data_IF_985145448506
#
_entry.id   IF_985145448506
#
_cell.length_a   1.000
_cell.length_b   1.000
_cell.length_c   1.000
_cell.angle_alpha   90.00
_cell.angle_beta   90.00
_cell.angle_gamma   90.00
#
_symmetry.space_group_name_H-M   'P 1'
#
loop_
_entity.id
_entity.type
_entity.pdbx_description
1 polymer ?
#
# COMPACT_ATOMS: atom_id res chain seq x y z
N UNK A 1 19.68 31.34 45.03
CA UNK A 1 18.64 32.04 45.75
C UNK A 1 17.37 31.24 45.27
N UNK A 2 16.40 30.14 46.22
CA UNK A 2 15.64 30.60 47.05
C UNK A 2 14.09 30.80 46.41
N UNK A 3 13.16 30.35 46.30
CA UNK A 3 12.49 29.59 47.37
C UNK A 3 10.95 29.27 46.95
N UNK A 4 11.37 27.40 47.16
CA UNK A 4 10.04 27.01 47.43
C UNK A 4 8.93 27.67 48.00
N UNK A 5 7.55 26.76 48.17
CA UNK A 5 6.35 26.61 48.66
C UNK A 5 5.36 26.21 48.17
N UNK A 6 4.93 24.90 48.16
CA UNK A 6 4.10 24.07 49.25
C UNK A 6 2.75 24.36 49.97
N UNK A 7 1.91 23.24 49.79
CA UNK A 7 0.96 23.67 50.51
C UNK A 7 -0.29 23.07 49.62
N UNK A 8 -1.60 22.16 49.97
CA UNK A 8 -1.47 21.38 50.58
C UNK A 8 -3.51 20.82 50.14
N UNK A 9 -3.43 19.63 49.62
CA UNK A 9 -4.28 18.73 49.97
C UNK A 9 -5.46 18.68 51.50
N UNK A 10 -7.29 19.07 51.45
CA UNK A 10 -7.43 18.08 51.98
C UNK A 10 -8.54 17.66 51.44
N UNK A 11 -8.42 16.17 50.80
CA UNK A 11 -9.68 15.23 51.63
C UNK A 11 -10.92 15.44 51.93
N UNK A 12 -12.03 14.10 51.06
CA UNK A 12 -12.74 13.81 52.21
C UNK A 12 -13.73 12.83 51.02
N UNK A 13 -13.50 11.14 51.36
CA UNK A 13 -14.24 9.90 51.11
C UNK A 13 -15.71 10.11 51.73
N UNK A 14 -16.25 8.92 51.63
CA UNK A 14 -16.93 8.52 50.68
C UNK A 14 -18.61 8.27 51.23
N UNK A 15 -19.48 7.23 50.79
CA UNK A 15 -19.32 5.84 50.71
C UNK A 15 -20.29 5.30 49.92
N UNK A 16 -19.81 4.15 49.19
CA UNK A 16 -20.55 2.76 49.12
C UNK A 16 -21.84 2.92 49.06
N UNK A 17 -22.74 1.75 48.60
CA UNK A 17 -23.51 0.42 48.71
C UNK A 17 -23.38 -0.18 47.43
N UNK A 18 -22.74 -1.79 46.79
CA UNK A 18 -23.48 -2.32 46.21
C UNK A 18 -24.46 -3.05 47.29
N UNK A 19 -25.79 -3.72 46.48
CA UNK A 19 -25.77 -4.79 46.31
C UNK A 19 -26.34 -5.66 45.01
N UNK A 20 -25.52 -7.49 44.95
CA UNK A 20 -26.13 -8.25 44.64
C UNK A 20 -26.77 -9.00 43.13
N UNK A 21 -25.88 -9.96 42.69
CA UNK A 21 -26.35 -10.84 41.56
C UNK A 21 -27.07 -12.17 42.60
N UNK A 22 -27.61 -12.82 41.65
CA UNK A 22 -27.97 -13.87 40.70
C UNK A 22 -29.13 -14.42 40.23
N UNK A 23 -29.74 -15.38 39.83
CA UNK A 23 -28.94 -16.39 39.39
C UNK A 23 -28.77 -16.96 37.74
N UNK A 24 -27.97 -18.11 38.16
CA UNK A 24 -27.91 -18.75 36.66
C UNK A 24 -28.61 -19.70 36.04
N UNK A 25 -28.98 -20.07 35.13
CA UNK A 25 -28.98 -21.17 34.00
C UNK A 25 -29.34 -20.86 32.46
N UNK A 26 -28.68 -21.21 32.01
CA UNK A 26 -28.60 -22.80 31.32
C UNK A 26 -28.21 -22.79 30.02
N UNK A 27 -27.00 -23.79 29.86
CA UNK A 27 -26.35 -23.93 28.54
C UNK A 27 -27.33 -24.92 27.58
N UNK A 28 -27.41 -24.63 26.52
CA UNK A 28 -27.02 -26.01 25.38
C UNK A 28 -26.31 -25.25 24.00
N UNK A 29 -25.29 -26.70 23.36
CA UNK A 29 -25.10 -26.98 22.44
C UNK A 29 -24.47 -25.88 21.63
N UNK A 30 -22.82 -26.45 21.44
CA UNK A 30 -22.03 -26.01 20.60
C UNK A 30 -22.37 -26.46 19.02
N UNK A 31 -22.43 -25.06 18.13
CA UNK A 31 -22.09 -25.34 16.55
C UNK A 31 -20.75 -24.85 16.41
N UNK A 32 -20.04 -25.58 15.53
CA UNK A 32 -18.90 -25.29 14.76
C UNK A 32 -18.19 -24.27 15.17
N UNK A 33 -16.85 -23.93 15.29
CA UNK A 33 -16.33 -23.34 14.76
C UNK A 33 -16.34 -22.26 13.87
N UNK A 34 -16.31 -20.89 14.14
CA UNK A 34 -15.57 -19.48 12.92
C UNK A 34 -14.56 -20.04 13.41
N UNK A 35 -13.38 -18.70 12.29
CA UNK A 35 -12.89 -18.86 11.87
C UNK A 35 -12.31 -17.65 13.05
N UNK A 36 -10.65 -17.98 13.58
CA UNK A 36 -10.28 -17.06 14.24
C UNK A 36 -10.53 -15.54 13.70
N UNK A 37 -11.67 -14.79 14.34
CA UNK A 37 -11.67 -13.28 13.55
C UNK A 37 -10.42 -12.68 14.82
N UNK A 38 -9.84 -12.01 14.08
CA UNK A 38 -8.54 -11.04 14.39
C UNK A 38 -9.15 -10.48 15.78
N UNK A 39 -8.69 -10.70 17.41
CA UNK A 39 -9.30 -9.47 18.05
C UNK A 39 -9.10 -8.14 17.91
N UNK A 40 -8.12 -7.60 16.74
CA UNK A 40 -7.86 -6.60 16.57
C UNK A 40 -8.26 -5.77 15.49
N UNK A 41 -9.24 -6.88 15.13
CA UNK A 41 -10.00 -6.42 13.73
C UNK A 41 -11.66 -5.70 14.53
N UNK A 42 -11.46 -6.74 15.70
CA UNK A 42 -13.03 -6.40 16.03
C UNK A 42 -13.57 -5.38 16.99
N UNK A 43 -12.07 -5.34 17.63
CA UNK A 43 -12.24 -3.83 18.34
C UNK A 43 -11.76 -2.77 17.82
N UNK A 44 -10.80 -2.58 16.69
CA UNK A 44 -10.82 -1.38 15.20
C UNK A 44 -12.89 -1.14 15.05
N UNK A 45 -13.64 -2.02 14.38
CA UNK A 45 -15.07 -1.99 13.95
C UNK A 45 -15.73 -1.47 15.27
N UNK A 46 -15.58 -2.18 16.58
CA UNK A 46 -16.35 -1.64 18.00
C UNK A 46 -16.02 -0.08 17.60
N UNK A 47 -14.84 0.25 18.02
CA UNK A 47 -14.13 1.47 18.02
C UNK A 47 -15.05 2.54 16.92
N UNK A 48 -15.14 2.00 15.40
CA UNK A 48 -15.09 2.52 14.47
C UNK A 48 -16.57 3.19 14.68
N UNK A 49 -17.48 2.17 14.42
CA UNK A 49 -18.91 1.96 15.09
C UNK A 49 -19.29 3.10 16.23
N UNK A 50 -18.51 2.78 17.26
CA UNK A 50 -18.43 4.01 18.21
C UNK A 50 -18.56 5.33 18.14
N UNK A 51 -16.98 5.32 16.95
CA UNK A 51 -16.92 7.14 17.13
C UNK A 51 -17.85 7.47 15.79
N UNK A 52 -18.87 6.76 14.62
CA UNK A 52 -19.79 7.03 13.82
C UNK A 52 -20.64 6.71 14.55
N UNK A 53 -21.41 6.67 15.80
CA UNK A 53 -21.96 6.72 16.95
C UNK A 53 -22.50 7.95 17.45
N UNK A 54 -20.80 8.28 17.88
CA UNK A 54 -20.34 9.65 18.71
C UNK A 54 -20.30 11.01 17.90
N UNK A 55 -20.14 10.93 16.68
CA UNK A 55 -20.43 12.00 15.50
C UNK A 55 -21.72 11.86 15.64
N UNK A 56 -22.65 10.74 15.20
CA UNK A 56 -24.32 11.39 14.95
C UNK A 56 -24.79 12.03 15.97
N UNK A 57 -24.50 11.53 16.95
CA UNK A 57 -25.44 11.81 18.14
C UNK A 57 -24.95 13.51 18.59
N UNK A 58 -23.50 14.03 18.26
CA UNK A 58 -22.97 15.24 18.53
C UNK A 58 -23.69 15.87 16.96
N UNK A 59 -23.62 15.51 16.24
CA UNK A 59 -24.73 16.29 15.19
C UNK A 59 -25.70 16.22 15.05
N UNK A 60 -26.45 15.23 15.65
CA UNK A 60 -28.33 15.54 15.63
C UNK A 60 -28.10 16.71 16.86
N UNK A 61 -27.54 16.82 18.19
CA UNK A 61 -27.83 17.47 19.21
C UNK A 61 -27.06 19.02 19.10
N UNK A 62 -26.01 18.86 18.11
CA UNK A 62 -25.49 20.43 17.89
C UNK A 62 -26.25 20.99 16.47
N UNK A 63 -27.42 20.00 16.07
CA UNK A 63 -28.28 20.85 15.15
C UNK A 63 -29.39 21.17 15.40
N UNK A 64 -30.17 20.24 16.38
CA UNK A 64 -31.44 20.81 17.55
C UNK A 64 -30.58 21.99 18.84
N UNK A 65 -29.52 22.54 19.07
CA UNK A 65 -29.53 23.77 19.33
C UNK A 65 -28.97 24.56 18.63
N UNK A 66 -28.53 24.57 17.46
CA UNK A 66 -28.57 25.62 16.02
C UNK A 66 -29.94 25.67 15.77
N UNK A 67 -30.52 25.07 15.74
CA UNK A 67 -31.86 25.45 15.76
C UNK A 67 -32.77 26.49 16.82
N UNK A 68 -32.50 26.00 18.01
CA UNK A 68 -33.17 26.69 18.59
C UNK A 68 -32.21 28.46 19.63
N UNK A 69 -31.10 28.37 19.17
CA UNK A 69 -30.08 29.72 19.07
C UNK A 69 -30.70 30.76 17.67
N UNK A 70 -31.32 29.87 16.70
CA UNK A 70 -31.60 30.54 15.69
C UNK A 70 -33.05 31.35 15.74
N UNK A 71 -34.05 30.44 16.79
CA UNK A 71 -35.10 30.42 16.65
C UNK A 71 -34.98 32.30 17.95
N UNK A 72 -34.23 32.14 18.99
CA UNK A 72 -34.11 32.62 19.94
C UNK A 72 -33.50 34.10 19.82
N UNK A 73 -32.87 34.40 18.45
CA UNK A 73 -32.07 35.34 18.14
C UNK A 73 -33.28 36.01 16.81
N UNK A 74 -33.98 35.52 16.18
CA UNK A 74 -34.99 35.67 15.49
C UNK A 74 -36.38 36.22 16.17
N UNK A 75 -36.56 35.75 17.62
CA UNK A 75 -37.18 36.37 18.92
C UNK A 75 -36.71 37.22 18.99
N UNK A 76 -35.35 38.27 19.03
CA UNK A 76 -34.91 39.05 20.08
C UNK A 76 -34.79 40.36 18.67
N UNK A 77 -34.65 39.65 17.41
CA UNK A 77 -34.66 40.44 16.31
C UNK A 77 -36.34 41.30 16.54
N UNK A 78 -37.53 40.07 16.50
CA UNK A 78 -39.31 40.56 16.16
C UNK A 78 -39.25 41.27 17.04
N UNK A 79 -38.67 41.36 18.90
CA UNK A 79 -38.83 42.13 19.61
C UNK A 79 -38.11 43.37 19.39
N UNK A 80 -37.07 43.36 19.36
CA UNK A 80 -36.38 45.04 19.09
C UNK A 80 -37.08 45.56 18.10
N UNK A 81 -37.63 44.68 16.85
CA UNK A 81 -38.24 45.57 15.86
C UNK A 81 -39.67 46.57 16.19
N UNK A 82 -40.58 45.41 16.84
CA UNK A 82 -41.73 45.73 17.99
C UNK A 82 -41.21 46.88 18.87
N UNK A 83 -40.08 47.40 19.48
CA UNK A 83 -39.78 48.02 20.25
C UNK A 83 -39.89 49.31 19.38
N UNK A 84 -38.96 49.64 18.22
CA UNK A 84 -39.17 50.36 16.87
C UNK A 84 -40.47 50.71 17.14
N UNK A 85 -41.77 49.81 16.83
CA UNK A 85 -42.75 50.07 16.25
C UNK A 85 -43.58 51.18 17.15
N UNK A 86 -43.23 51.07 18.51
CA UNK A 86 -43.69 51.67 19.57
C UNK A 86 -42.84 52.57 19.43
N UNK A 87 -42.00 52.99 19.28
CA UNK A 87 -41.44 54.32 19.38
C UNK A 87 -42.25 55.48 18.84
N UNK A 88 -42.31 54.95 16.98
CA UNK A 88 -43.36 55.67 16.32
C UNK A 88 -44.53 55.86 16.57
N UNK A 89 -45.24 54.94 16.99
CA UNK A 89 -47.11 55.31 17.67
C UNK A 89 -46.64 56.29 18.56
N UNK A 90 -45.26 56.28 19.16
CA UNK A 90 -45.45 57.01 20.64
C UNK A 90 -45.52 58.79 20.02
N UNK A 91 -45.32 59.12 18.90
CA UNK A 91 -45.22 60.27 18.08
C UNK A 91 -46.65 60.65 17.87
N UNK A 92 -47.67 59.51 17.78
CA UNK A 92 -48.97 59.91 16.97
C UNK A 92 -49.68 60.70 18.27
N UNK A 93 -49.86 59.51 19.53
CA UNK A 93 -50.57 59.35 20.19
C UNK A 93 -50.64 60.06 21.86
N UNK A 94 -51.89 60.73 22.66
CA UNK A 94 -51.55 62.04 23.38
C UNK A 94 -51.51 61.29 24.66
N UNK A 95 -51.04 61.61 25.86
CA UNK A 95 -50.51 61.73 27.02
C UNK A 95 -50.82 60.64 27.91
N UNK A 96 -51.71 59.69 27.75
CA UNK A 96 -52.62 58.95 28.28
C UNK A 96 -51.73 57.64 27.59
N UNK A 97 -51.44 57.10 26.73
CA UNK A 97 -51.09 55.83 26.03
C UNK A 97 -49.73 55.87 26.07
N UNK A 98 -48.90 57.05 26.67
CA UNK A 98 -47.33 56.96 27.05
C UNK A 98 -47.14 56.18 28.07
N UNK A 99 -47.52 56.27 28.90
CA UNK A 99 -47.37 55.33 29.68
C UNK A 99 -47.77 53.49 29.83
N UNK A 100 -48.42 53.11 29.18
CA UNK A 100 -49.13 52.09 28.68
C UNK A 100 -47.55 51.71 27.43
N UNK A 101 -47.52 52.53 26.79
CA UNK A 101 -46.51 52.27 25.64
C UNK A 101 -45.59 52.05 26.28
N UNK A 102 -44.77 52.41 27.37
CA UNK A 102 -43.33 52.83 28.06
C UNK A 102 -43.70 51.50 29.05
N UNK A 103 -44.59 50.64 30.00
CA UNK A 103 -44.89 50.00 30.70
C UNK A 103 -44.82 48.31 29.56
N UNK A 104 -45.18 48.48 28.18
CA UNK A 104 -44.78 47.59 27.24
C UNK A 104 -43.10 47.24 26.77
N UNK A 105 -43.18 48.42 26.82
CA UNK A 105 -41.32 48.58 26.04
C UNK A 105 -40.71 48.18 26.81
N UNK A 106 -40.81 48.66 28.10
CA UNK A 106 -39.87 47.93 29.50
C UNK A 106 -39.87 46.67 29.54
N UNK A 107 -41.14 45.73 29.42
CA UNK A 107 -41.51 44.50 29.34
C UNK A 107 -40.92 43.77 28.08
N UNK A 108 -40.75 44.24 27.02
CA UNK A 108 -40.39 44.03 25.43
C UNK A 108 -38.80 43.75 25.60
N UNK A 109 -38.20 45.10 26.07
CA UNK A 109 -37.02 45.44 26.59
C UNK A 109 -36.52 44.24 27.66
N UNK A 110 -37.07 43.87 28.92
CA UNK A 110 -36.84 42.35 29.70
C UNK A 110 -37.04 40.74 28.76
N UNK A 111 -37.78 41.25 28.05
CA UNK A 111 -38.18 39.95 27.05
C UNK A 111 -37.10 39.38 26.76
N UNK A 112 -36.64 40.63 25.45
CA UNK A 112 -35.28 41.21 24.77
C UNK A 112 -33.91 40.42 25.36
N UNK A 113 -33.72 41.18 26.90
CA UNK A 113 -32.84 40.54 27.26
C UNK A 113 -32.69 39.13 28.09
N UNK A 114 -33.82 38.50 28.82
CA UNK A 114 -34.41 37.08 28.85
C UNK A 114 -33.84 36.56 27.51
N UNK A 115 -34.16 36.19 26.42
CA UNK A 115 -33.99 36.51 25.26
C UNK A 115 -32.39 35.86 24.72
N UNK A 116 -31.91 36.90 25.01
CA UNK A 116 -29.89 37.40 24.83
C UNK A 116 -29.52 36.06 25.83
N UNK A 117 -29.65 36.26 26.87
CA UNK A 117 -29.03 35.75 28.20
C UNK A 117 -29.54 34.10 28.01
N UNK A 118 -30.79 33.26 27.12
CA UNK A 118 -30.94 32.59 26.78
C UNK A 118 -29.94 31.78 25.72
N UNK A 119 -30.22 32.54 24.74
CA UNK A 119 -29.03 32.58 23.46
C UNK A 119 -27.82 32.42 24.03
N UNK A 120 -27.17 33.14 24.73
CA UNK A 120 -26.02 32.68 25.53
C UNK A 120 -25.53 31.86 26.27
N UNK A 121 -26.35 31.02 27.05
CA UNK A 121 -26.52 30.01 27.58
C UNK A 121 -26.51 28.94 26.57
N UNK A 122 -27.21 28.64 25.69
CA UNK A 122 -27.32 27.72 24.83
C UNK A 122 -26.07 27.65 23.84
N UNK A 123 -25.61 29.09 23.66
CA UNK A 123 -24.44 29.33 22.88
C UNK A 123 -23.25 28.52 23.51
N UNK A 124 -23.05 28.94 25.12
CA UNK A 124 -22.05 28.16 25.83
C UNK A 124 -22.62 26.23 26.26
N UNK A 125 -23.18 26.27 26.48
CA UNK A 125 -24.11 24.95 26.22
C UNK A 125 -23.76 24.01 24.86
N UNK A 126 -23.82 24.61 23.77
CA UNK A 126 -23.31 24.22 22.46
C UNK A 126 -21.36 23.68 22.13
N UNK A 127 -20.95 24.97 23.07
CA UNK A 127 -19.45 24.70 22.96
C UNK A 127 -19.14 24.05 23.99
N UNK A 128 -19.52 23.85 24.97
CA UNK A 128 -19.14 23.03 25.38
C UNK A 128 -19.43 21.43 25.38
N UNK A 129 -20.87 20.93 24.92
CA UNK A 129 -20.97 19.75 24.32
C UNK A 129 -19.98 19.41 22.69
N UNK A 130 -19.64 20.43 21.94
CA UNK A 130 -18.68 20.37 21.00
C UNK A 130 -17.40 19.75 21.28
N UNK A 131 -17.21 20.62 22.41
CA UNK A 131 -15.59 20.24 22.88
C UNK A 131 -15.59 19.25 23.55
N UNK A 132 -16.81 18.58 24.35
CA UNK A 132 -16.41 17.20 24.84
C UNK A 132 -16.93 16.18 24.24
N UNK A 133 -17.82 16.13 22.92
CA UNK A 133 -17.51 15.32 22.04
C UNK A 133 -16.18 15.26 20.98
N UNK A 134 -15.62 16.63 20.89
CA UNK A 134 -14.53 16.71 19.60
C UNK A 134 -13.42 15.76 21.12
N UNK A 135 -13.02 15.68 22.52
CA UNK A 135 -12.29 15.25 22.97
C UNK A 135 -12.77 13.98 23.04
N UNK A 136 -13.71 12.71 23.07
CA UNK A 136 -14.00 11.98 22.90
C UNK A 136 -13.73 11.78 21.23
N UNK A 137 -14.25 12.41 20.45
CA UNK A 137 -13.80 11.37 18.98
C UNK A 137 -12.28 11.95 18.66
N UNK A 138 -11.89 12.47 18.91
CA UNK A 138 -10.01 12.67 19.04
C UNK A 138 -9.51 11.89 20.00
N UNK A 139 -10.06 10.88 20.91
CA UNK A 139 -9.73 10.02 22.19
C UNK A 139 -9.78 8.34 21.16
N UNK A 140 -10.93 8.40 20.75
CA UNK A 140 -11.17 7.62 19.49
C UNK A 140 -10.64 7.40 18.83
N UNK A 141 -10.35 8.23 17.74
CA UNK A 141 -9.29 8.03 16.85
C UNK A 141 -8.00 7.56 16.71
N UNK A 142 -7.33 8.29 18.17
CA UNK A 142 -6.10 8.12 18.59
C UNK A 142 -5.52 6.03 19.20
N UNK A 143 -7.18 5.91 19.44
CA UNK A 143 -6.84 4.58 20.21
C UNK A 143 -7.40 3.69 18.57
N UNK A 144 -8.15 4.31 17.97
CA UNK A 144 -8.02 3.36 16.33
C UNK A 144 -6.56 3.34 15.84
N UNK A 145 -5.83 4.66 15.80
CA UNK A 145 -4.69 4.86 15.23
C UNK A 145 -3.78 3.96 16.17
N UNK A 146 -3.48 3.75 17.11
CA UNK A 146 -3.12 2.72 18.33
C UNK A 146 -3.03 1.32 17.57
N UNK A 147 -4.26 0.93 17.94
CA UNK A 147 -4.74 -0.48 17.52
C UNK A 147 -4.11 -0.65 16.17
N UNK A 148 -4.13 0.17 14.94
CA UNK A 148 -4.04 -0.01 13.53
C UNK A 148 -2.18 -0.46 13.51
N UNK A 149 -1.78 0.58 14.24
CA UNK A 149 -0.48 0.64 14.34
C UNK A 149 0.16 -0.79 14.92
N UNK A 150 -0.53 -0.89 16.20
CA UNK A 150 0.38 -2.18 16.96
C UNK A 150 -0.62 -4.09 16.00
N UNK A 151 -1.42 -3.52 14.84
CA UNK A 151 -1.73 -4.53 13.90
C UNK A 151 -0.73 -4.53 12.65
N UNK A 152 -0.35 -3.38 12.41
CA UNK A 152 0.66 -3.18 11.23
C UNK A 152 1.76 -4.00 12.34
N UNK A 153 2.04 -3.33 13.00
CA UNK A 153 3.40 -3.96 13.70
C UNK A 153 3.11 -5.63 13.84
N UNK A 154 2.30 -6.27 14.45
CA UNK A 154 1.96 -7.47 14.21
C UNK A 154 1.90 -8.33 12.96
N UNK A 155 1.66 -7.82 12.21
CA UNK A 155 2.12 -7.97 10.20
C UNK A 155 3.45 -8.22 9.88
N UNK A 156 4.21 -7.78 10.85
CA UNK A 156 5.53 -7.96 10.29
C UNK A 156 6.55 -8.56 11.53
N UNK A 157 7.48 -9.13 10.97
CA UNK A 157 8.96 -9.10 12.06
C UNK A 157 9.36 -8.26 12.29
N UNK A 158 9.96 -7.88 12.92
CA UNK A 158 10.97 -6.64 13.88
C UNK A 158 12.29 -7.20 13.51
N UNK A 159 12.97 -7.16 12.23
CA UNK A 159 14.36 -7.13 11.95
C UNK A 159 15.22 -5.75 11.88
N UNK A 160 16.04 -5.58 12.12
CA UNK A 160 16.92 -4.38 11.93
C UNK A 160 17.41 -4.51 10.35
N UNK A 161 17.38 -3.70 9.74
CA UNK A 161 18.57 -3.81 8.43
C UNK A 161 19.50 -3.96 8.83
N UNK A 162 20.23 -4.79 7.93
CA UNK A 162 22.05 -5.04 8.03
C UNK A 162 22.54 -4.39 7.00
N UNK A 163 23.10 -3.32 6.34
CA UNK A 163 23.67 -2.55 5.39
C UNK A 163 25.04 -3.11 5.28
N UNK A 164 25.77 -3.70 4.15
CA UNK A 164 27.05 -4.37 3.67
C UNK A 164 27.25 -3.69 2.38
N UNK A 165 28.38 -3.19 2.15
CA UNK A 165 29.08 -2.61 1.15
C UNK A 165 29.01 -3.83 0.24
N UNK A 166 29.87 -5.42 0.98
CA UNK A 166 29.98 -6.40 0.52
C UNK A 166 29.28 -7.30 1.36
N UNK A 167 27.76 -7.14 0.80
CA UNK A 167 26.66 -8.43 1.41
C UNK A 167 27.33 -9.84 1.13
N UNK A 168 28.01 -10.56 0.39
CA UNK A 168 28.50 -11.81 0.86
C UNK A 168 29.41 -12.15 1.69
N UNK A 169 29.22 -12.90 2.64
CA UNK A 169 30.07 -13.22 3.97
C UNK A 169 31.31 -14.54 3.48
N UNK A 170 31.93 -14.70 4.35
CA UNK A 170 33.36 -15.84 4.08
C UNK A 170 32.99 -17.10 4.18
N UNK A 171 31.08 -17.31 5.29
CA UNK A 171 30.75 -18.35 5.09
C UNK A 171 29.89 -18.80 3.78
N UNK A 172 29.69 -18.07 2.60
CA UNK A 172 28.75 -18.01 1.63
C UNK A 172 27.50 -17.52 1.51
N UNK A 173 26.93 -16.86 3.21
CA UNK A 173 25.62 -16.31 3.55
C UNK A 173 25.55 -15.05 2.83
N UNK A 174 24.58 -14.90 2.08
CA UNK A 174 24.53 -13.17 1.42
C UNK A 174 23.27 -12.70 2.01
N UNK A 175 24.02 -11.18 2.63
CA UNK A 175 23.09 -10.61 3.45
C UNK A 175 22.28 -9.65 2.85
N UNK A 176 21.16 -9.90 2.81
CA UNK A 176 20.20 -8.89 1.86
C UNK A 176 19.49 -7.73 2.96
N UNK A 177 19.39 -6.22 2.92
CA UNK A 177 18.68 -5.38 3.51
C UNK A 177 17.37 -5.26 3.10
N UNK A 178 16.82 -4.12 3.53
CA UNK A 178 15.62 -3.92 3.11
C UNK A 178 15.59 -2.84 1.74
N UNK A 179 16.41 -2.53 1.25
CA UNK A 179 16.76 -2.26 0.00
C UNK A 179 16.80 -3.45 -1.35
N UNK A 180 15.47 -3.83 -1.09
CA UNK A 180 15.25 -4.96 -1.66
C UNK A 180 14.26 -5.03 -2.43
N UNK A 181 14.05 -5.71 -4.08
CA UNK A 181 12.76 -5.59 -4.96
C UNK A 181 12.99 -6.91 -5.60
N UNK A 182 11.25 -6.97 -5.50
CA UNK A 182 11.09 -8.43 -6.46
C UNK A 182 10.77 -8.14 -7.92
N UNK A 183 11.24 -9.20 -8.27
CA UNK A 183 11.17 -9.60 -9.93
C UNK A 183 10.85 -11.04 -10.13
N UNK A 184 9.58 -11.03 -10.09
CA UNK A 184 8.55 -12.49 -10.15
C UNK A 184 7.62 -12.21 -10.99
N UNK A 185 7.34 -12.97 -11.87
CA UNK A 185 6.68 -13.55 -13.00
C UNK A 185 6.99 -12.90 -14.35
N UNK A 186 6.19 -12.70 -15.46
CA UNK A 186 6.09 -12.00 -16.73
C UNK A 186 6.71 -10.46 -16.40
N UNK A 187 8.17 -10.12 -17.31
CA UNK A 187 8.40 -8.88 -17.10
C UNK A 187 7.47 -8.16 -18.05
N UNK A 188 6.77 -6.88 -17.42
CA UNK A 188 6.06 -5.91 -18.54
C UNK A 188 6.27 -4.81 -18.02
N UNK A 189 5.72 -4.03 -18.90
CA UNK A 189 6.01 -2.69 -18.79
C UNK A 189 5.97 -2.29 -17.62
N UNK A 190 4.93 -2.08 -16.43
CA UNK A 190 3.93 -1.75 -15.20
C UNK A 190 5.52 -2.49 -14.39
N UNK A 191 5.94 -3.77 -14.87
CA UNK A 191 6.92 -4.36 -14.01
C UNK A 191 8.42 -3.61 -13.97
N UNK A 192 8.53 -3.15 -15.27
CA UNK A 192 9.96 -2.14 -15.45
C UNK A 192 10.00 -0.96 -14.75
N UNK A 193 8.68 -0.46 -14.77
CA UNK A 193 8.52 0.98 -13.91
C UNK A 193 8.41 0.91 -12.29
N UNK A 194 7.72 -0.29 -12.18
CA UNK A 194 8.07 -0.51 -10.46
C UNK A 194 9.57 -0.93 -10.26
N UNK A 195 10.48 -1.53 -11.04
CA UNK A 195 11.67 -1.83 -10.44
C UNK A 195 12.53 -0.43 -10.58
N UNK A 196 12.21 0.66 -11.68
CA UNK A 196 12.89 1.69 -11.78
C UNK A 196 12.81 2.88 -10.67
N UNK A 197 11.71 2.68 -10.51
CA UNK A 197 11.32 3.64 -9.89
C UNK A 197 11.82 3.47 -8.32
N UNK A 198 11.70 1.99 -8.27
CA UNK A 198 12.36 1.52 -6.67
C UNK A 198 14.33 1.51 -6.43
N UNK A 199 14.48 1.45 -7.85
CA UNK A 199 16.11 1.28 -7.91
C UNK A 199 16.82 3.21 -7.81
N UNK A 200 15.96 3.91 -8.17
CA UNK A 200 16.12 5.59 -8.55
C UNK A 200 15.76 5.82 -6.71
N UNK A 201 14.56 5.22 -6.07
CA UNK A 201 14.09 5.92 -4.58
C UNK A 201 15.35 5.50 -4.05
N UNK A 202 16.25 4.19 -3.92
CA UNK A 202 16.98 3.56 -3.04
C UNK A 202 18.22 4.43 -3.57
N UNK A 203 18.88 4.24 -4.60
CA UNK A 203 19.86 4.94 -5.17
C UNK A 203 19.78 7.05 -4.62
N UNK A 204 18.72 7.35 -4.54
CA UNK A 204 18.92 8.74 -4.18
C UNK A 204 18.56 8.74 -2.29
N UNK A 205 18.27 7.54 -1.63
CA UNK A 205 18.43 7.64 -0.10
C UNK A 205 19.82 7.49 -0.19
N UNK A 206 20.62 6.37 -0.48
CA UNK A 206 22.13 6.03 -0.37
C UNK A 206 22.51 5.21 -1.44
N UNK A 207 23.82 6.13 -1.97
CA UNK A 207 24.37 5.68 -3.52
C UNK A 207 25.55 4.79 -3.14
N UNK A 208 25.90 4.04 -2.07
CA UNK A 208 26.96 3.55 -1.81
C UNK A 208 26.32 2.04 -1.39
N UNK A 209 25.16 1.74 -0.48
CA UNK A 209 24.70 0.43 -0.15
C UNK A 209 24.09 -0.30 -1.45
N UNK A 210 24.46 -1.80 -1.43
CA UNK A 210 23.27 -1.93 -2.78
C UNK A 210 22.19 -2.15 -2.35
N UNK A 211 21.41 -2.34 -3.68
CA UNK A 211 19.64 -2.56 -3.70
C UNK A 211 20.47 -4.12 -4.36
N UNK A 212 18.95 -4.85 -4.12
CA UNK A 212 18.83 -6.30 -4.21
C UNK A 212 17.61 -6.44 -5.09
N UNK A 213 17.74 -6.70 -6.55
CA UNK A 213 16.94 -7.31 -7.33
C UNK A 213 16.81 -8.96 -6.95
N UNK A 214 16.04 -9.10 -6.51
CA UNK A 214 15.34 -11.03 -6.23
C UNK A 214 14.41 -11.63 -7.04
N UNK A 215 14.96 -12.77 -7.65
CA UNK A 215 13.67 -13.11 -8.86
C UNK A 215 13.91 -14.35 -7.74
N UNK A 216 12.75 -14.97 -7.45
CA UNK A 216 12.07 -16.12 -7.10
C UNK A 216 11.77 -16.93 -8.66
N UNK A 217 10.80 -16.34 -8.84
CA UNK A 217 10.59 -16.90 -10.24
C UNK A 217 10.26 -15.94 -11.80
N UNK A 218 11.09 -16.37 -11.96
CA UNK A 218 10.45 -15.36 -13.83
C UNK A 218 10.81 -16.12 -14.68
N UNK A 219 10.23 -16.43 -15.73
CA UNK A 219 9.95 -17.04 -16.79
C UNK A 219 10.78 -15.46 -18.28
N UNK A 220 10.86 -14.52 -17.52
CA UNK A 220 11.01 -13.19 -18.52
C UNK A 220 9.85 -12.57 -19.82
N UNK A 221 9.88 -12.12 -20.48
CA UNK A 221 8.79 -11.18 -20.72
C UNK A 221 9.18 -9.93 -21.88
N UNK A 222 8.57 -9.25 -22.11
CA UNK A 222 9.12 -7.69 -22.70
C UNK A 222 10.88 -7.41 -22.64
N UNK A 223 11.38 -7.43 -23.69
CA UNK A 223 12.44 -7.30 -24.23
C UNK A 223 12.50 -5.76 -23.82
N UNK A 224 11.50 -4.63 -24.31
CA UNK A 224 11.89 -3.66 -24.04
C UNK A 224 11.68 -3.24 -22.74
N UNK A 225 10.91 -3.83 -21.49
CA UNK A 225 10.57 -3.61 -20.15
C UNK A 225 12.46 -3.94 -19.49
N UNK A 226 12.97 -5.07 -19.98
CA UNK A 226 14.21 -5.88 -19.64
C UNK A 226 14.69 -4.57 -19.79
N UNK A 227 15.04 -4.53 -21.06
CA UNK A 227 16.48 -3.04 -20.85
C UNK A 227 16.12 -1.99 -20.70
N UNK A 228 14.88 -1.33 -19.94
CA UNK A 228 14.84 -0.40 -19.58
C UNK A 228 15.33 -0.70 -17.77
N UNK A 229 15.19 -1.88 -17.41
CA UNK A 229 15.78 -2.20 -15.94
C UNK A 229 16.78 -2.63 -15.87
N UNK A 230 18.00 -2.95 -17.17
CA UNK A 230 18.83 -3.16 -17.24
C UNK A 230 19.80 -1.73 -17.11
N UNK A 231 19.20 -0.75 -17.76
CA UNK A 231 19.50 0.73 -18.16
C UNK A 231 19.63 1.43 -16.56
N UNK A 232 17.99 1.11 -16.00
CA UNK A 232 18.25 1.98 -14.27
C UNK A 232 19.51 0.98 -13.32
N UNK A 233 19.34 -0.02 -13.43
CA UNK A 233 20.69 -1.10 -13.21
C UNK A 233 22.06 -0.30 -13.44
N UNK A 234 22.49 -0.44 -14.62
CA UNK A 234 23.37 0.77 -14.97
C UNK A 234 23.97 1.68 -14.84
N UNK A 235 22.67 2.68 -14.50
CA UNK A 235 23.00 3.97 -14.50
C UNK A 235 22.54 4.53 -13.38
N UNK A 236 22.37 3.65 -12.19
CA UNK A 236 22.47 3.84 -10.18
C UNK A 236 23.85 3.76 -10.04
N UNK A 237 24.18 4.77 -9.22
CA UNK A 237 25.37 5.17 -8.64
C UNK A 237 25.51 3.68 -7.56
N UNK A 238 24.44 3.66 -6.85
CA UNK A 238 24.18 2.23 -5.85
C UNK A 238 24.08 1.05 -6.31
N UNK A 239 24.77 0.30 -6.14
CA UNK A 239 25.18 -1.13 -6.87
C UNK A 239 23.92 -2.24 -6.90
N UNK A 240 23.27 -2.52 -7.95
CA UNK A 240 22.52 -3.16 -7.99
C UNK A 240 22.60 -4.35 -8.07
N UNK A 241 22.71 -5.24 -6.96
CA UNK A 241 22.56 -6.87 -6.76
C UNK A 241 21.76 -7.68 -7.57
N UNK A 242 22.07 -8.75 -8.47
CA UNK A 242 20.74 -9.31 -8.56
C UNK A 242 21.08 -10.86 -8.11
N UNK A 243 19.81 -11.51 -7.47
CA UNK A 243 19.91 -12.67 -6.75
C UNK A 243 18.78 -13.73 -7.05
N UNK A 244 19.22 -14.68 -7.80
CA UNK A 244 18.28 -16.31 -8.13
C UNK A 244 17.97 -17.07 -7.25
N UNK A 245 16.85 -17.01 -6.63
CA UNK A 245 16.84 -17.98 -5.37
C UNK A 245 15.77 -19.13 -6.20
N UNK A 246 14.86 -19.48 -7.05
CA UNK A 246 14.51 -20.33 -7.61
C UNK A 246 14.88 -20.56 -9.32
N UNK A 247 14.21 -19.33 -9.76
CA UNK A 247 14.11 -19.35 -11.33
C UNK A 247 14.24 -18.51 -12.00
N UNK A 248 15.03 -18.24 -13.08
CA UNK A 248 15.19 -17.24 -13.87
C UNK A 248 15.55 -17.93 -15.53
N UNK A 249 14.52 -17.30 -15.71
CA UNK A 249 14.49 -17.86 -17.84
C UNK A 249 14.14 -16.34 -18.79
N UNK A 250 14.93 -16.96 -19.50
CA UNK A 250 14.97 -15.75 -20.43
C UNK A 250 14.81 -14.36 -20.43
N UNK A 251 14.51 -13.40 -20.72
CA UNK A 251 14.86 -12.23 -20.27
C UNK A 251 14.96 -11.86 -19.16
N UNK A 252 14.71 -12.33 -17.85
CA UNK A 252 15.19 -12.50 -16.73
C UNK A 252 16.30 -13.17 -16.36
N UNK A 253 16.56 -14.19 -16.93
CA UNK A 253 18.26 -14.54 -17.23
C UNK A 253 19.00 -14.06 -17.81
N UNK A 254 18.93 -13.07 -18.93
CA UNK A 254 19.29 -12.13 -19.32
C UNK A 254 19.94 -10.75 -18.23
N UNK A 255 18.88 -10.55 -17.75
CA UNK A 255 19.09 -9.34 -16.80
C UNK A 255 20.17 -9.82 -15.59
N UNK A 256 20.00 -11.26 -14.83
CA UNK A 256 20.74 -11.92 -13.92
C UNK A 256 22.36 -11.94 -14.73
N UNK A 257 22.52 -12.42 -16.16
CA UNK A 257 24.00 -12.75 -16.73
C UNK A 257 24.77 -11.24 -16.82
N UNK A 258 23.73 -10.30 -17.24
CA UNK A 258 24.31 -8.86 -17.47
C UNK A 258 24.47 -8.29 -16.19
N UNK A 259 24.22 -8.45 -14.77
CA UNK A 259 24.31 -7.79 -13.71
C UNK A 259 26.05 -7.80 -13.71
N UNK A 260 26.39 -7.00 -13.08
CA UNK A 260 27.70 -6.48 -12.68
C UNK A 260 27.89 -7.48 -11.42
N UNK A 261 26.86 -7.46 -10.54
CA UNK A 261 27.23 -8.48 -9.10
C UNK A 261 25.65 -9.75 -9.78
N UNK A 262 25.67 -10.73 -9.52
CA UNK A 262 24.86 -11.91 -9.38
C UNK A 262 25.14 -12.63 -8.53
N UNK A 263 23.86 -13.53 -7.78
CA UNK A 263 23.88 -14.47 -7.00
C UNK A 263 22.89 -15.61 -7.09
N UNK A 264 23.31 -16.74 -6.84
CA UNK A 264 22.39 -17.96 -7.12
C UNK A 264 22.01 -18.75 -6.08
N UNK A 265 21.34 -19.77 -5.58
CA UNK A 265 21.33 -20.49 -4.91
C UNK A 265 22.27 -22.01 -5.82
N UNK A 266 22.78 -23.18 -5.02
CA UNK A 266 23.09 -23.94 -5.81
C UNK A 266 22.13 -24.47 -7.00
N UNK A 267 20.73 -25.04 -6.42
CA UNK A 267 19.89 -25.51 -6.82
C UNK A 267 18.81 -24.93 -7.91
N UNK A 268 19.30 -23.51 -7.65
CA UNK A 268 18.65 -22.46 -8.81
C UNK A 268 18.64 -22.49 -10.10
N UNK A 269 17.74 -22.39 -10.95
CA UNK A 269 18.04 -22.87 -12.37
C UNK A 269 17.64 -21.25 -13.51
N UNK A 270 18.84 -21.40 -14.21
CA UNK A 270 18.98 -20.30 -15.11
C UNK A 270 18.70 -20.48 -16.47
N UNK A 271 17.90 -19.81 -17.57
CA UNK A 271 17.58 -20.86 -18.36
C UNK A 271 17.90 -19.73 -19.61
N UNK A 272 18.36 -19.93 -20.40
CA UNK A 272 19.07 -19.27 -22.23
C UNK A 272 17.84 -20.09 -22.72
N UNK A 273 17.49 -19.24 -23.78
CA UNK A 273 17.59 -19.91 -25.16
C UNK A 273 16.99 -19.07 -26.10
N UNK A 274 16.92 -18.91 -27.51
CA UNK A 274 16.83 -18.10 -28.18
C UNK A 274 15.11 -17.71 -28.64
N UNK A 275 15.43 -16.26 -28.86
CA UNK A 275 14.01 -15.38 -29.12
C UNK A 275 13.08 -16.51 -30.28
N UNK A 276 12.10 -16.48 -29.24
CA UNK A 276 11.04 -17.44 -30.30
C UNK A 276 9.35 -16.51 -30.01
N UNK A 277 8.90 -16.39 -31.35
CA UNK A 277 7.47 -15.64 -31.71
C UNK A 277 6.74 -16.25 -31.86
N UNK A 278 5.17 -16.73 -31.55
CA UNK A 278 4.32 -17.13 -31.76
C UNK A 278 3.09 -16.19 -32.77
N UNK A 279 3.27 -16.49 -33.81
CA UNK A 279 2.15 -15.72 -34.92
C UNK A 279 1.12 -16.29 -35.31
N UNK A 280 -0.13 -15.65 -34.85
CA UNK A 280 -1.21 -15.72 -35.31
C UNK A 280 -1.89 -14.93 -36.37
N UNK A 281 -2.38 -15.48 -37.21
CA UNK A 281 -3.29 -14.89 -38.52
C UNK A 281 -3.03 -14.86 -39.96
N UNK A 282 -3.50 -14.80 -40.80
CA UNK A 282 -2.81 -14.54 -42.09
C UNK A 282 -1.19 -13.44 -42.21
N UNK A 283 -0.65 -13.91 -42.40
CA UNK A 283 1.03 -13.12 -42.54
C UNK A 283 1.49 -12.89 -44.04
N UNK A 284 1.35 -12.04 -44.82
CA UNK A 284 2.06 -12.20 -46.31
C UNK A 284 3.65 -12.40 -45.34
N UNK A 285 4.48 -12.39 -47.08
CA UNK A 285 5.86 -13.02 -47.31
C UNK A 285 7.10 -11.72 -46.45
N UNK A 286 6.27 -10.45 -46.92
CA UNK A 286 6.72 -9.20 -46.79
C UNK A 286 6.89 -9.03 -45.30
N UNK A 287 5.81 -9.19 -44.64
CA UNK A 287 5.63 -9.24 -42.93
C UNK A 287 6.47 -10.53 -42.57
N UNK A 288 5.92 -12.06 -42.83
CA UNK A 288 7.27 -12.52 -42.57
C UNK A 288 8.66 -12.19 -42.21
N UNK A 289 9.18 -11.95 -43.56
CA UNK A 289 10.23 -11.21 -43.51
C UNK A 289 10.96 -9.74 -43.00
N UNK A 290 9.77 -9.37 -42.56
CA UNK A 290 10.10 -7.99 -41.50
C UNK A 290 10.24 -8.65 -39.83
N UNK A 291 9.25 -9.32 -39.66
CA UNK A 291 9.63 -10.17 -38.15
C UNK A 291 10.34 -10.61 -37.78
N UNK A 292 11.05 -11.44 -39.05
CA UNK A 292 12.28 -12.02 -38.93
C UNK A 292 13.41 -11.40 -38.74
N UNK A 293 13.38 -10.24 -39.25
CA UNK A 293 14.39 -9.18 -39.30
C UNK A 293 14.19 -8.76 -38.04
N UNK A 294 13.31 -7.94 -37.57
CA UNK A 294 13.20 -7.48 -36.35
C UNK A 294 13.58 -8.16 -34.84
N UNK A 295 13.12 -9.38 -34.75
CA UNK A 295 13.23 -10.73 -34.10
C UNK A 295 14.89 -10.55 -34.72
N UNK A 296 15.63 -10.91 -35.18
CA UNK A 296 17.32 -10.91 -35.41
C UNK A 296 17.85 -9.76 -35.03
N UNK A 297 17.34 -8.65 -34.61
CA UNK A 297 17.99 -7.39 -34.78
C UNK A 297 17.97 -7.62 -32.87
N UNK A 298 16.90 -7.96 -32.43
CA UNK A 298 16.50 -8.15 -30.36
C UNK A 298 17.42 -8.81 -30.13
N UNK A 299 17.10 -10.28 -31.19
CA UNK A 299 18.46 -11.11 -31.11
C UNK A 299 19.63 -11.14 -30.64
N UNK A 300 20.26 -10.25 -32.13
CA UNK A 300 21.72 -10.01 -31.94
C UNK A 300 21.87 -9.27 -30.50
N UNK A 301 21.15 -7.97 -30.20
CA UNK A 301 21.06 -6.76 -29.19
C UNK A 301 21.02 -7.65 -27.93
N UNK A 302 20.42 -9.09 -27.91
CA UNK A 302 20.33 -9.88 -26.29
C UNK A 302 21.36 -10.39 -26.04
N UNK A 303 21.62 -11.40 -27.26
CA UNK A 303 22.90 -12.63 -27.00
C UNK A 303 23.98 -12.13 -27.37
N UNK A 304 24.46 -11.30 -28.12
CA UNK A 304 25.81 -11.28 -27.99
C UNK A 304 26.41 -10.59 -26.65
N UNK A 305 26.01 -9.69 -25.62
CA UNK A 305 26.33 -9.35 -24.32
C UNK A 305 26.67 -10.53 -23.75
N UNK A 306 25.71 -11.02 -23.73
CA UNK A 306 25.61 -13.12 -22.94
C UNK A 306 26.47 -13.70 -23.44
N UNK A 307 26.49 -13.47 -25.02
CA UNK A 307 27.63 -14.84 -25.48
C UNK A 307 29.52 -13.77 -25.31
N UNK A 308 29.59 -12.65 -25.00
CA UNK A 308 30.38 -11.85 -24.99
C UNK A 308 31.05 -12.12 -23.49
N UNK A 309 30.16 -12.35 -22.19
CA UNK A 309 30.40 -12.55 -21.01
C UNK A 309 30.89 -13.89 -20.55
N UNK A 310 30.13 -14.63 -21.72
CA UNK A 310 30.65 -16.40 -21.54
C UNK A 310 31.89 -16.09 -22.04
N UNK A 311 32.55 -15.33 -23.03
CA UNK A 311 33.61 -15.47 -23.99
C UNK A 311 33.74 -16.32 -25.41
N UNK A 312 32.47 -16.56 -25.87
CA UNK A 312 32.00 -17.04 -26.85
C UNK A 312 31.73 -15.95 -27.64
N UNK A 313 31.48 -16.82 -29.27
CA UNK A 313 30.03 -15.94 -29.93
C UNK A 313 28.79 -16.00 -30.15
N UNK A 314 28.12 -15.21 -30.93
CA UNK A 314 26.65 -15.73 -30.30
C UNK A 314 26.20 -17.09 -31.42
N UNK A 315 27.10 -17.57 -32.43
CA UNK A 315 27.03 -18.52 -32.99
C UNK A 315 26.92 -19.93 -32.21
N UNK A 316 28.04 -19.50 -31.58
CA UNK A 316 28.73 -21.15 -30.60
C UNK A 316 27.59 -20.65 -29.88
N UNK A 317 26.85 -20.22 -29.17
CA UNK A 317 26.03 -20.06 -27.93
C UNK A 317 24.98 -20.22 -28.50
N UNK A 318 24.22 -19.75 -29.95
CA UNK A 318 22.92 -20.49 -30.26
C UNK A 318 23.38 -22.35 -30.87
N UNK A 319 24.71 -22.39 -30.79
CA UNK A 319 24.89 -24.40 -31.47
C UNK A 319 24.90 -24.93 -29.74
N UNK A 320 25.23 -23.93 -28.90
CA UNK A 320 25.03 -24.67 -27.32
C UNK A 320 24.07 -24.93 -26.78
N UNK A 321 23.05 -24.06 -27.20
CA UNK A 321 21.42 -23.96 -26.83
C UNK A 321 20.72 -25.38 -27.50
N UNK A 322 21.12 -25.55 -28.75
CA UNK A 322 20.60 -26.91 -29.77
C UNK A 322 21.36 -27.86 -29.73
N UNK A 323 22.62 -27.88 -28.96
CA UNK A 323 23.18 -28.91 -28.08
C UNK A 323 22.32 -29.57 -26.96
N UNK A 324 21.87 -29.22 -26.18
CA UNK A 324 21.62 -29.72 -25.37
C UNK A 324 19.73 -29.78 -25.58
N UNK A 325 19.18 -28.75 -25.92
CA UNK A 325 18.02 -29.51 -26.22
C UNK A 325 17.17 -28.89 -27.92
N UNK A 326 16.31 -29.86 -28.36
CA UNK A 326 15.69 -29.55 -29.79
C UNK A 326 14.90 -28.19 -29.63
N UNK A 327 14.21 -27.59 -28.78
CA UNK A 327 13.91 -26.62 -28.82
C UNK A 327 14.85 -24.99 -28.94
N UNK A 328 16.25 -25.58 -28.39
CA UNK A 328 17.06 -24.51 -28.02
C UNK A 328 17.38 -24.04 -26.26
N UNK A 329 16.33 -24.93 -26.03
CA UNK A 329 16.27 -24.38 -24.46
C UNK A 329 17.10 -24.77 -23.80
N UNK A 330 18.48 -24.37 -23.15
CA UNK A 330 19.51 -24.03 -22.21
C UNK A 330 19.40 -23.95 -20.43
N UNK A 331 19.39 -25.14 -19.90
CA UNK A 331 19.03 -24.97 -18.67
C UNK A 331 19.96 -25.16 -17.83
N UNK A 332 20.46 -24.35 -16.93
CA UNK A 332 21.93 -24.98 -15.66
C UNK A 332 21.58 -24.54 -14.18
N UNK A 333 21.64 -25.26 -13.21
CA UNK A 333 21.71 -25.48 -12.23
C UNK A 333 23.18 -24.22 -11.62
N UNK A 334 22.82 -23.83 -10.79
CA UNK A 334 23.45 -22.41 -10.31
C UNK A 334 25.09 -22.63 -10.07
N UNK A 335 25.43 -23.81 -9.83
CA UNK A 335 26.67 -24.14 -9.86
C UNK A 335 27.52 -24.01 -11.11
N UNK A 336 27.01 -24.37 -12.38
CA UNK A 336 26.75 -24.94 -13.73
C UNK A 336 27.27 -23.69 -14.42
N UNK A 337 25.61 -23.16 -14.09
CA UNK A 337 25.57 -21.04 -14.85
C UNK A 337 26.53 -20.59 -14.12
N UNK A 338 27.13 -20.73 -12.71
CA UNK A 338 28.59 -19.74 -12.68
C UNK A 338 29.65 -19.89 -13.86
N UNK A 339 29.96 -21.06 -13.84
CA UNK A 339 30.88 -21.76 -14.50
C UNK A 339 30.86 -21.09 -16.06
N UNK A 340 29.45 -20.95 -16.49
CA UNK A 340 29.01 -20.14 -17.61
C UNK A 340 29.06 -18.68 -17.83
N UNK A 341 29.51 -18.04 -16.26
CA UNK A 341 29.34 -16.70 -16.06
C UNK A 341 27.53 -16.26 -16.43
N UNK A 342 27.29 -17.24 -16.00
CA UNK A 342 25.57 -16.26 -16.01
C UNK A 342 25.16 -16.02 -14.34
N UNK A 343 25.99 -16.40 -13.61
CA UNK A 343 25.91 -15.86 -12.01
C UNK A 343 27.34 -15.63 -11.72
N UNK A 344 27.44 -14.62 -11.11
CA UNK A 344 28.95 -14.87 -10.44
C UNK A 344 28.80 -15.30 -9.15
N UNK A 345 28.20 -15.44 -8.17
CA UNK A 345 28.48 -15.87 -7.43
C UNK A 345 27.53 -16.78 -6.81
N UNK A 346 28.30 -18.46 -6.21
CA UNK A 346 26.51 -19.47 -5.37
C UNK A 346 26.86 -18.76 -4.47
N UNK A 347 25.71 -18.91 -3.50
CA UNK A 347 25.25 -18.84 -1.89
C UNK A 347 24.98 -20.12 -1.60
N UNK A 348 25.25 -20.02 -0.04
CA UNK A 348 24.64 -21.24 0.86
C UNK A 348 23.51 -21.01 1.51
N UNK A 349 23.60 -19.56 2.00
CA UNK A 349 22.47 -18.62 2.38
C UNK A 349 22.04 -17.76 2.38
N UNK A 350 20.69 -17.58 2.60
CA UNK A 350 20.58 -15.81 2.20
C UNK A 350 19.53 -15.51 3.59
N UNK A 351 20.52 -14.57 4.13
CA UNK A 351 20.32 -14.00 5.66
C UNK A 351 18.97 -12.44 5.12
N UNK A 352 17.82 -12.61 5.28
CA UNK A 352 16.70 -11.27 5.03
C UNK A 352 16.73 -10.29 6.39
N UNK A 353 17.49 -9.77 6.45
CA UNK A 353 17.58 -8.61 7.52
C UNK A 353 16.37 -7.20 7.21
N UNK A 354 15.64 -7.60 6.47
CA UNK A 354 14.68 -6.40 6.18
C UNK A 354 13.03 -6.73 6.62
N UNK A 355 12.28 -6.11 7.02
CA UNK A 355 11.02 -5.91 7.72
C UNK A 355 10.56 -6.45 7.06
N UNK A 356 9.75 -7.73 7.17
CA UNK A 356 9.14 -9.19 6.58
C UNK A 356 7.80 -9.05 7.09
N UNK A 357 6.90 -8.93 6.21
CA UNK A 357 5.17 -9.28 5.95
C UNK A 357 5.12 -10.45 6.53
N UNK A 358 4.17 -10.92 7.85
CA UNK A 358 3.61 -12.14 8.08
C UNK A 358 3.05 -13.07 6.50
N UNK A 359 3.32 -13.91 5.76
CA UNK A 359 2.41 -14.67 5.10
C UNK A 359 1.31 -14.85 4.83
N UNK A 360 0.88 -14.82 6.38
CA UNK A 360 -0.45 -15.28 6.53
C UNK A 360 -1.53 -14.05 6.77
N UNK A 361 -1.09 -12.91 6.71
CA UNK A 361 -1.95 -11.93 7.10
C UNK A 361 -2.01 -11.87 5.49
N UNK A 362 -3.53 -12.12 5.12
CA UNK A 362 -4.31 -12.08 3.92
C UNK A 362 -3.96 -10.34 3.74
N UNK A 363 -3.54 -9.74 2.65
CA UNK A 363 -3.84 -8.63 2.34
C UNK A 363 -5.54 -7.69 2.31
N UNK A 364 -5.87 -6.58 2.96
CA UNK A 364 -6.90 -6.03 3.37
C UNK A 364 -7.58 -6.24 1.35
N UNK A 365 -8.66 -6.80 1.54
CA UNK A 365 -8.73 -7.17 -0.32
C UNK A 365 -9.35 -5.73 -0.86
N UNK A 366 -8.22 -4.91 -1.21
CA UNK A 366 -7.95 -3.89 -2.34
C UNK A 366 -8.19 -4.94 -3.75
N UNK A 367 -9.17 -4.60 -4.56
CA UNK A 367 -9.24 -5.22 -5.82
C UNK A 367 -7.50 -5.28 -6.66
N UNK A 368 -6.91 -6.28 -5.99
CA UNK A 368 -5.73 -6.08 -7.04
C UNK A 368 -6.51 -6.87 -8.22
N UNK A 369 -6.80 -5.91 -8.88
CA UNK A 369 -6.51 -6.18 -10.91
C UNK A 369 -5.70 -6.93 -10.86
N UNK A 370 -5.24 -8.24 -10.82
CA UNK A 370 -4.07 -9.01 -11.03
C UNK A 370 -3.37 -9.04 -12.60
N UNK A 371 -2.53 -7.65 -12.96
CA UNK A 371 -1.96 -7.64 -13.93
C UNK A 371 -2.69 -8.91 -14.78
N UNK A 372 -2.12 -9.89 -14.41
CA UNK A 372 -2.27 -11.14 -15.37
C UNK A 372 -3.11 -12.25 -14.57
N UNK A 373 -4.52 -12.21 -14.52
CA UNK A 373 -5.65 -12.89 -14.34
C UNK A 373 -5.60 -14.34 -14.95
N UNK A 374 -5.97 -15.29 -14.46
CA UNK A 374 -5.94 -16.43 -14.90
C UNK A 374 -7.17 -17.06 -15.73
N UNK A 375 -7.44 -16.96 -16.19
CA UNK A 375 -8.39 -17.76 -16.88
C UNK A 375 -8.56 -19.37 -17.46
N UNK A 376 -9.45 -20.01 -17.45
CA UNK A 376 -9.62 -21.53 -17.89
C UNK A 376 -10.11 -21.49 -19.33
N UNK A 377 -9.30 -21.85 -20.49
CA UNK A 377 -9.92 -22.55 -21.40
C UNK A 377 -10.97 -23.63 -22.02
N UNK A 378 -11.51 -23.60 -22.98
CA UNK A 378 -12.39 -24.53 -23.00
C UNK A 378 -12.13 -26.23 -23.01
N UNK A 379 -11.11 -26.31 -22.78
CA UNK A 379 -10.25 -27.49 -22.87
C UNK A 379 -9.89 -28.12 -21.18
N UNK A 380 -10.21 -27.03 -19.87
CA UNK A 380 -9.69 -26.96 -18.61
C UNK A 380 -8.42 -26.52 -18.22
N UNK A 381 -7.79 -25.75 -19.21
CA UNK A 381 -6.56 -25.29 -19.22
C UNK A 381 -6.74 -24.24 -18.71
N UNK A 382 -5.49 -23.95 -17.65
CA UNK A 382 -5.44 -22.38 -17.00
C UNK A 382 -4.72 -21.80 -18.05
N UNK A 383 -4.98 -20.40 -18.51
CA UNK A 383 -3.88 -19.59 -19.10
C UNK A 383 -3.91 -17.64 -18.52
N UNK A 384 -3.29 -17.65 -18.99
CA UNK A 384 -3.39 -16.18 -18.43
C UNK A 384 -2.86 -14.97 -19.71
N UNK A 385 -3.72 -14.08 -20.07
CA UNK A 385 -3.06 -13.19 -21.09
C UNK A 385 -2.54 -11.93 -20.69
N UNK A 386 -1.25 -12.07 -21.65
CA UNK A 386 0.43 -10.85 -21.50
C UNK A 386 -0.65 -9.44 -22.04
N UNK A 387 0.21 -8.40 -21.16
CA UNK A 387 0.01 -7.31 -21.64
C UNK A 387 -0.09 -6.84 -23.57
N UNK A 388 -0.82 -5.99 -23.91
CA UNK A 388 -0.10 -5.73 -25.32
C UNK A 388 1.50 -4.81 -25.45
N UNK A 389 1.63 -5.57 -26.45
CA UNK A 389 3.25 -4.37 -26.46
C UNK A 389 3.36 -3.75 -26.94
N UNK A 390 4.14 -2.41 -27.05
CA UNK A 390 4.02 -1.33 -27.57
C UNK A 390 4.55 -1.85 -28.72
N UNK A 391 4.69 -1.06 -30.29
CA UNK A 391 5.34 -1.32 -31.37
C UNK A 391 7.04 -1.27 -31.44
N UNK A 392 6.97 -2.56 -32.33
CA UNK A 392 8.54 -3.09 -32.27
C UNK A 392 9.13 -3.59 -31.13
N UNK A 393 7.97 -3.46 -29.60
CA UNK A 393 8.80 -4.45 -28.83
C UNK A 393 8.52 -5.67 -28.94
N UNK A 394 9.49 -6.78 -28.16
CA UNK A 394 9.13 -8.59 -28.50
C UNK A 394 9.20 -9.12 -26.95
N UNK A 395 8.22 -10.30 -27.00
CA UNK A 395 8.64 -11.03 -25.82
C UNK A 395 9.88 -12.15 -26.25
N UNK A 396 10.22 -11.94 -25.02
CA UNK A 396 11.38 -12.84 -24.36
C UNK A 396 11.05 -13.73 -23.77
N UNK A 397 10.24 -14.85 -23.51
CA UNK A 397 9.18 -15.35 -22.36
C UNK A 397 9.39 -16.89 -23.11
N UNK A 398 9.97 -17.90 -21.45
CA UNK A 398 10.04 -18.83 -21.35
C UNK A 398 8.19 -19.69 -21.04
N UNK A 399 7.70 -20.01 -22.22
CA UNK A 399 6.35 -20.31 -22.48
C UNK A 399 6.00 -21.92 -22.81
N UNK A 400 6.68 -23.26 -22.46
CA UNK A 400 6.99 -24.23 -23.25
C UNK A 400 5.37 -24.96 -23.11
N UNK A 401 4.50 -24.57 -22.36
CA UNK A 401 3.06 -25.46 -22.37
C UNK A 401 1.82 -24.28 -22.71
N UNK A 402 2.50 -22.96 -23.06
CA UNK A 402 1.58 -22.24 -23.90
C UNK A 402 0.23 -21.16 -23.18
N UNK A 403 0.96 -21.49 -21.81
CA UNK A 403 -0.12 -20.60 -20.43
C UNK A 403 -0.09 -19.18 -20.46
N UNK A 404 1.14 -18.61 -20.98
CA UNK A 404 1.38 -17.35 -21.60
C UNK A 404 0.04 -17.23 -22.76
N UNK A 405 -0.63 -16.27 -22.93
CA UNK A 405 -1.68 -15.51 -24.42
C UNK A 405 -1.17 -14.37 -24.62
N UNK A 406 -1.25 -13.99 -26.02
CA UNK A 406 -0.92 -12.46 -26.38
C UNK A 406 -2.32 -12.59 -26.46
N UNK A 407 -3.19 -11.22 -26.52
CA UNK A 407 -4.35 -10.42 -26.62
C UNK A 407 -4.40 -10.32 -28.20
#
# INVERSE_FOLDING_TARGET
MATALVAQDPAARPPAAAPAAPPAAETPAEPAKPAVADPAKEEIEKLTVENGLAEARLKAETNGLRSEVTKLKMEKELLAERMALSAVKRQADQEGEVAKMEAERAQLMRDAELAKVRAEYLTNQLKVVQTEAGIEVSKLQNQIASIEMDTKRRTYADAKPVYLENPLREDGTLVISDRRIALNGPISMSTAEHITDRIDFFNNADKKMPIFLVIDQSPGGSVMAGYQILKAMESSDAPVHVVVKSFAASMAAGICTLAKESYAYPNAVILHHQISSTLFGQINLTEQAEIVKESQRWWTRLATPVADKMGITTDEFIKRMYAHSTSGDWSEFGEEAQKLKWVNHIVKGIEETSLTKNPDVKPAAAPVVAEFPEEIDDKGKPFSYLPRLTPKDVYFLYNPDGYYRMR
#
